data_IF_001574129728
#
_entry.id   IF_001574129728
#
_cell.length_a   1.000
_cell.length_b   1.000
_cell.length_c   1.000
_cell.angle_alpha   90.00
_cell.angle_beta   90.00
_cell.angle_gamma   90.00
#
_symmetry.space_group_name_H-M   'P 1'
#
loop_
_entity.id
_entity.type
_entity.pdbx_description
1 polymer ?
#
# COMPACT_ATOMS: atom_id res chain seq x y z
N UNK A 1 5.27 10.13 -16.68
CA UNK A 1 4.61 9.56 -15.44
C UNK A 1 4.82 10.88 -14.06
N UNK A 2 3.49 11.15 -13.65
CA UNK A 2 3.36 11.99 -12.35
C UNK A 2 3.75 11.68 -11.10
N UNK A 3 4.41 12.58 -10.22
CA UNK A 3 4.64 12.07 -8.87
C UNK A 3 3.64 11.76 -7.83
N UNK A 4 2.61 12.50 -8.40
CA UNK A 4 1.14 11.96 -6.89
C UNK A 4 0.77 10.35 -7.30
N UNK A 5 1.75 9.51 -8.60
CA UNK A 5 1.27 7.94 -8.24
C UNK A 5 1.74 7.42 -6.98
N UNK A 6 0.35 6.19 -6.38
CA UNK A 6 0.83 5.78 -5.29
C UNK A 6 2.00 4.50 -5.56
N UNK A 7 2.52 4.06 -6.77
CA UNK A 7 3.23 3.45 -7.21
C UNK A 7 5.00 3.99 -6.97
N UNK A 8 5.29 3.34 -5.48
CA UNK A 8 6.39 3.00 -5.39
C UNK A 8 7.64 2.80 -6.10
N UNK A 9 6.96 1.68 -6.83
CA UNK A 9 8.61 1.14 -7.76
C UNK A 9 8.54 2.39 -8.85
N UNK A 10 7.64 3.35 -9.04
CA UNK A 10 7.38 3.99 -10.14
C UNK A 10 8.14 5.54 -9.97
N UNK A 11 8.20 6.05 -8.88
CA UNK A 11 8.66 6.90 -7.88
C UNK A 11 10.38 6.64 -7.85
N UNK A 12 10.75 5.50 -7.41
CA UNK A 12 12.04 4.91 -7.62
C UNK A 12 12.64 4.97 -8.64
N UNK A 13 11.85 4.30 -10.29
CA UNK A 13 12.53 4.53 -11.47
C UNK A 13 12.50 5.95 -11.47
N UNK A 14 11.43 7.14 -11.61
CA UNK A 14 11.94 8.30 -12.18
C UNK A 14 12.99 8.91 -11.44
N UNK A 15 13.33 8.47 -10.17
CA UNK A 15 14.59 9.34 -9.51
C UNK A 15 15.56 8.35 -9.99
N UNK A 16 15.48 7.25 -10.10
CA UNK A 16 17.18 6.16 -10.74
C UNK A 16 17.16 6.77 -12.10
N UNK A 17 16.32 7.18 -12.63
CA UNK A 17 16.43 8.12 -14.34
C UNK A 17 16.90 9.47 -13.94
N UNK A 18 16.25 9.82 -13.22
CA UNK A 18 17.08 11.48 -12.66
C UNK A 18 18.19 11.19 -12.25
N UNK A 19 18.86 10.99 -11.02
CA UNK A 19 20.32 10.55 -10.69
C UNK A 19 20.89 10.18 -11.89
N UNK A 20 20.48 9.02 -12.57
CA UNK A 20 21.12 8.32 -13.68
C UNK A 20 21.51 9.48 -15.11
N UNK A 21 20.85 10.45 -15.11
CA UNK A 21 21.14 12.02 -15.90
C UNK A 21 22.23 12.74 -15.23
N UNK A 22 21.81 13.26 -14.28
CA UNK A 22 22.53 13.58 -13.26
C UNK A 22 23.61 13.68 -13.42
N UNK A 23 24.32 12.62 -13.32
CA UNK A 23 25.75 11.70 -12.52
C UNK A 23 26.14 11.66 -14.50
N UNK A 24 25.58 11.39 -15.27
CA UNK A 24 26.02 11.16 -16.71
C UNK A 24 26.52 12.48 -17.01
N UNK A 25 25.90 13.64 -16.86
CA UNK A 25 26.30 14.76 -17.42
C UNK A 25 27.14 15.11 -16.62
N UNK A 26 27.59 15.19 -15.70
CA UNK A 26 28.20 15.46 -14.70
C UNK A 26 29.71 14.64 -15.12
N UNK A 27 29.94 13.10 -15.25
CA UNK A 27 30.78 12.27 -15.70
C UNK A 27 30.78 12.70 -17.08
N UNK A 28 30.58 13.40 -17.73
CA UNK A 28 30.17 13.83 -19.32
C UNK A 28 31.68 15.04 -19.05
N UNK A 29 31.26 15.79 -18.49
CA UNK A 29 31.21 17.28 -18.46
C UNK A 29 32.93 16.85 -18.00
N UNK A 30 33.49 16.00 -16.92
CA UNK A 30 34.45 15.80 -16.37
C UNK A 30 35.34 14.69 -16.87
N UNK A 31 35.26 14.51 -18.55
CA UNK A 31 36.06 13.91 -18.87
C UNK A 31 36.41 11.96 -19.07
N UNK A 32 34.73 11.42 -18.44
CA UNK A 32 34.44 10.20 -17.92
C UNK A 32 34.87 10.15 -16.54
N UNK A 33 35.03 11.03 -15.86
CA UNK A 33 35.51 10.66 -14.37
C UNK A 33 34.60 11.04 -13.36
N UNK A 34 34.31 9.73 -12.87
CA UNK A 34 32.69 9.77 -11.53
C UNK A 34 33.76 10.07 -10.77
N UNK A 35 34.83 10.55 -10.33
CA UNK A 35 35.87 10.61 -8.98
C UNK A 35 35.02 11.89 -8.35
N UNK A 36 34.53 13.00 -8.59
CA UNK A 36 33.65 14.34 -8.21
C UNK A 36 32.10 13.95 -8.75
N UNK A 37 31.43 13.10 -9.20
CA UNK A 37 30.04 13.11 -9.00
C UNK A 37 29.63 11.56 -8.32
N UNK A 38 30.92 10.85 -8.04
CA UNK A 38 29.74 9.57 -7.20
C UNK A 38 29.21 8.68 -8.43
N UNK A 39 28.92 7.36 -7.65
CA UNK A 39 28.12 6.22 -8.25
C UNK A 39 26.34 6.46 -8.28
N UNK A 40 26.26 5.74 -8.81
CA UNK A 40 24.44 5.70 -8.65
C UNK A 40 24.03 4.96 -7.33
N UNK A 41 24.75 3.82 -7.00
CA UNK A 41 24.64 3.19 -5.84
C UNK A 41 25.13 3.40 -4.64
N UNK A 42 25.72 4.97 -4.71
CA UNK A 42 25.85 5.65 -3.34
C UNK A 42 27.88 5.75 -3.47
N UNK A 43 27.75 4.66 -3.80
CA UNK A 43 29.77 4.14 -3.59
C UNK A 43 30.62 5.47 -4.11
N UNK A 44 31.53 5.27 -3.51
CA UNK A 44 32.70 6.80 -4.01
C UNK A 44 34.21 6.41 -3.55
N UNK A 45 34.94 6.44 -4.99
CA UNK A 45 36.27 6.29 -5.56
C UNK A 45 37.12 6.56 -4.01
N UNK A 46 37.91 6.44 -3.55
CA UNK A 46 38.62 6.75 -2.72
C UNK A 46 39.80 8.11 -3.36
N UNK A 47 38.95 9.45 -2.89
CA UNK A 47 39.98 10.40 -3.44
C UNK A 47 40.92 10.92 -2.26
N UNK A 48 41.65 12.29 -2.81
CA UNK A 48 42.01 12.76 -1.79
C UNK A 48 42.08 14.65 -1.86
N UNK A 49 42.39 14.99 -1.21
CA UNK A 49 42.52 16.70 -0.52
C UNK A 49 40.87 17.23 -1.70
N UNK A 50 40.99 18.02 -1.99
CA UNK A 50 39.83 18.64 -1.79
C UNK A 50 38.52 18.33 -2.76
N UNK A 51 38.95 16.63 -3.68
CA UNK A 51 38.21 16.45 -4.51
C UNK A 51 36.84 15.72 -3.49
N UNK A 52 36.64 15.37 -2.45
CA UNK A 52 35.77 15.30 -1.97
C UNK A 52 34.93 16.33 -1.45
N UNK A 53 35.24 17.73 -1.41
CA UNK A 53 34.57 19.11 -1.20
C UNK A 53 33.77 19.12 -2.54
N UNK A 54 34.11 18.57 -3.83
CA UNK A 54 33.45 18.76 -5.04
C UNK A 54 32.93 18.13 -5.26
N UNK A 55 33.09 16.71 -4.74
CA UNK A 55 32.28 15.71 -4.58
C UNK A 55 30.67 15.87 -3.85
N UNK A 56 30.68 16.32 -2.40
CA UNK A 56 30.15 17.04 -1.62
C UNK A 56 29.19 18.08 -2.33
N UNK A 57 29.74 18.66 -3.04
CA UNK A 57 29.04 20.17 -3.38
C UNK A 57 28.08 19.52 -4.42
N UNK A 58 28.31 18.73 -5.78
CA UNK A 58 27.58 18.06 -6.55
C UNK A 58 26.69 16.99 -5.64
N UNK A 59 26.97 16.02 -4.97
CA UNK A 59 25.78 15.78 -4.31
C UNK A 59 24.82 16.23 -3.61
N UNK A 60 24.98 17.67 -2.91
CA UNK A 60 23.94 18.53 -2.31
C UNK A 60 23.33 19.10 -3.44
N UNK A 61 23.86 19.36 -4.85
CA UNK A 61 23.27 20.00 -6.10
C UNK A 61 21.99 18.98 -6.31
N UNK A 62 22.57 17.94 -6.62
CA UNK A 62 21.31 17.01 -7.18
C UNK A 62 20.87 16.53 -6.51
N UNK A 63 20.57 16.39 -5.34
CA UNK A 63 19.72 16.11 -3.89
C UNK A 63 18.45 17.74 -4.10
N UNK A 64 18.94 18.70 -3.99
CA UNK A 64 18.39 20.04 -4.48
C UNK A 64 17.28 19.96 -5.69
N UNK A 65 18.40 19.62 -6.49
CA UNK A 65 17.79 19.74 -7.70
C UNK A 65 16.33 18.94 -7.97
N UNK A 66 16.96 17.32 -7.33
CA UNK A 66 15.49 16.30 -7.36
C UNK A 66 14.61 16.76 -6.76
N UNK A 67 14.67 17.57 -5.47
CA UNK A 67 13.42 18.41 -5.03
C UNK A 67 12.41 19.49 -5.89
N UNK A 68 13.92 19.68 -6.17
CA UNK A 68 13.27 21.01 -7.38
C UNK A 68 12.13 20.11 -8.75
N UNK A 69 12.61 19.10 -8.86
CA UNK A 69 12.07 17.75 -10.30
C UNK A 69 10.70 17.25 -9.55
N UNK A 70 10.78 16.79 -8.46
CA UNK A 70 9.90 15.87 -7.60
C UNK A 70 8.75 17.00 -7.39
N UNK A 71 8.92 18.31 -7.19
CA UNK A 71 8.44 19.12 -6.81
C UNK A 71 7.05 19.97 -8.26
N UNK A 72 8.10 20.02 -9.05
CA UNK A 72 7.38 20.40 -10.63
C UNK A 72 6.73 19.38 -10.82
N UNK A 73 6.76 18.47 -10.90
CA UNK A 73 6.42 16.80 -11.28
C UNK A 73 5.20 16.51 -10.28
N UNK A 74 4.93 16.75 -9.25
CA UNK A 74 3.62 16.77 -8.03
C UNK A 74 3.30 17.69 -8.43
N UNK A 75 1.71 17.84 -8.52
CA UNK A 75 1.13 19.03 -8.61
C UNK A 75 0.34 19.35 -7.80
N UNK A 76 0.35 18.51 -6.36
CA UNK A 76 -0.11 18.96 -5.17
C UNK A 76 0.51 18.88 -3.73
N UNK A 77 1.39 18.07 -3.82
CA UNK A 77 2.35 17.81 -2.94
C UNK A 77 3.83 17.96 -2.75
N UNK A 78 4.70 18.65 -1.72
CA UNK A 78 6.30 18.76 -2.28
C UNK A 78 6.71 17.73 -1.71
N UNK A 79 7.80 17.62 -1.57
CA UNK A 79 8.87 16.70 -1.61
C UNK A 79 8.95 16.49 0.36
N UNK A 80 8.99 17.89 0.86
CA UNK A 80 9.05 17.83 2.38
C UNK A 80 7.71 17.10 2.93
N UNK A 81 6.81 17.04 2.23
CA UNK A 81 5.64 16.48 2.48
C UNK A 81 5.81 14.86 2.69
N UNK A 82 6.44 14.30 1.89
CA UNK A 82 7.07 12.99 2.63
C UNK A 82 7.51 12.98 4.46
N UNK A 83 7.71 13.46 4.45
CA UNK A 83 8.22 13.67 6.59
C UNK A 83 6.84 14.03 7.08
N UNK A 84 5.76 14.21 7.04
CA UNK A 84 4.71 14.78 7.91
C UNK A 84 4.11 13.58 7.76
N UNK A 85 3.58 13.30 9.27
CA UNK A 85 2.83 12.26 9.91
C UNK A 85 3.31 10.81 9.78
N UNK A 86 4.43 11.03 10.05
CA UNK A 86 5.69 9.80 10.03
C UNK A 86 5.73 9.60 11.39
N UNK A 87 5.67 8.54 11.96
CA UNK A 87 5.98 7.54 13.14
C UNK A 87 7.88 7.87 13.19
N UNK A 88 8.20 8.18 14.84
CA UNK A 88 9.46 7.52 14.73
C UNK A 88 10.03 6.18 14.45
N UNK A 89 11.05 6.37 13.83
CA UNK A 89 11.86 4.95 13.53
C UNK A 89 12.21 4.01 14.71
N UNK A 90 11.91 3.20 15.04
CA UNK A 90 12.15 2.47 16.14
C UNK A 90 13.03 1.38 15.38
N UNK A 91 14.37 2.15 15.84
CA UNK A 91 15.40 1.30 15.84
C UNK A 91 15.96 0.82 17.82
N UNK A 92 16.14 -0.40 17.38
CA UNK A 92 16.44 -1.09 18.95
C UNK A 92 17.75 -0.91 18.88
N UNK A 93 17.99 -0.54 20.65
CA UNK A 93 19.36 0.08 21.12
C UNK A 93 19.87 1.08 20.85
N UNK A 94 19.15 2.00 20.34
CA UNK A 94 19.54 3.44 19.87
C UNK A 94 19.30 5.14 21.30
N UNK A 95 18.96 4.03 22.38
CA UNK A 95 18.24 4.89 23.52
C UNK A 95 17.27 5.82 23.34
N UNK A 96 16.76 6.32 22.08
CA UNK A 96 15.98 7.28 21.21
C UNK A 96 14.78 6.54 20.05
N UNK A 97 14.23 7.61 19.60
CA UNK A 97 13.15 6.90 18.67
C UNK A 97 13.44 8.19 17.73
N UNK A 98 14.72 8.68 16.69
CA UNK A 98 14.64 9.96 16.01
C UNK A 98 13.63 9.71 15.00
N UNK A 99 13.43 10.84 14.76
CA UNK A 99 12.30 11.06 13.85
C UNK A 99 12.91 11.09 12.58
N UNK A 100 11.71 10.62 10.90
CA UNK A 100 11.98 10.37 9.87
C UNK A 100 13.10 11.32 9.55
N UNK A 101 12.73 12.56 9.67
CA UNK A 101 13.66 13.55 9.47
C UNK A 101 15.07 13.87 9.92
N UNK A 102 14.86 13.33 10.71
CA UNK A 102 16.47 13.27 11.56
C UNK A 102 17.38 12.30 10.74
N UNK A 103 16.82 10.94 10.40
CA UNK A 103 17.25 10.14 9.73
C UNK A 103 17.85 10.33 8.29
N UNK A 104 17.00 10.49 7.86
CA UNK A 104 17.24 11.47 6.50
C UNK A 104 18.22 12.63 6.94
N UNK A 105 18.36 13.52 8.08
CA UNK A 105 19.55 14.30 7.47
C UNK A 105 20.64 13.67 7.89
N UNK A 106 20.69 13.01 8.65
CA UNK A 106 21.88 12.04 9.09
C UNK A 106 22.43 10.98 7.59
N UNK A 107 21.18 10.15 6.85
CA UNK A 107 21.79 9.56 5.52
C UNK A 107 22.41 10.71 4.69
N UNK A 108 21.65 12.17 4.57
CA UNK A 108 22.14 13.10 3.29
C UNK A 108 23.11 13.33 4.05
N UNK A 109 23.83 13.58 5.46
CA UNK A 109 25.72 13.95 5.86
C UNK A 109 26.13 12.86 5.36
N UNK A 110 26.30 11.69 5.11
CA UNK A 110 26.59 10.47 4.77
C UNK A 110 26.97 10.23 2.97
N UNK A 111 25.51 10.39 2.24
CA UNK A 111 25.55 10.60 0.91
C UNK A 111 26.36 11.58 0.27
N UNK A 112 25.98 13.01 0.82
CA UNK A 112 27.35 13.86 0.52
C UNK A 112 28.44 14.23 0.99
N UNK A 113 28.75 13.16 1.51
CA UNK A 113 30.61 12.93 1.50
C UNK A 113 30.65 14.58 2.67
N UNK A 114 29.90 14.68 3.60
CA UNK A 114 30.27 15.39 5.10
C UNK A 114 31.80 14.97 5.62
N UNK A 115 32.42 16.33 6.15
CA UNK A 115 33.65 15.58 6.40
C UNK A 115 33.67 14.99 7.77
N UNK A 116 32.91 15.16 8.84
CA UNK A 116 32.31 13.84 10.04
C UNK A 116 32.07 12.78 8.86
N UNK A 117 31.31 12.33 8.30
CA UNK A 117 31.45 11.09 7.45
C UNK A 117 32.12 10.47 6.81
N UNK A 118 33.17 11.60 5.60
CA UNK A 118 34.45 10.96 5.68
C UNK A 118 35.25 10.21 6.71
N UNK A 119 35.44 10.99 7.76
CA UNK A 119 36.48 10.66 8.60
C UNK A 119 36.40 9.41 9.01
N UNK A 120 34.49 9.34 9.53
CA UNK A 120 33.82 8.06 10.27
C UNK A 120 34.39 7.03 8.88
N UNK A 121 34.04 7.12 7.67
CA UNK A 121 33.97 5.85 6.87
C UNK A 121 35.75 5.45 6.94
N UNK A 122 36.40 6.31 7.22
CA UNK A 122 38.21 6.00 6.69
C UNK A 122 38.20 5.01 7.76
N UNK A 123 37.94 4.99 9.10
CA UNK A 123 37.68 4.29 10.39
C UNK A 123 36.82 3.29 10.30
N UNK A 124 36.09 2.85 9.28
CA UNK A 124 35.03 2.18 9.33
C UNK A 124 34.26 1.95 10.79
N UNK A 125 33.67 3.46 10.73
CA UNK A 125 32.52 3.84 11.38
C UNK A 125 31.33 3.69 11.02
N UNK A 126 30.88 2.88 11.26
CA UNK A 126 29.09 2.35 10.68
C UNK A 126 29.25 1.69 9.19
N UNK A 127 30.17 1.68 8.88
CA UNK A 127 30.27 1.18 7.14
C UNK A 127 31.52 -0.24 7.00
N UNK A 128 30.79 -1.00 6.35
CA UNK A 128 31.33 -2.24 5.97
C UNK A 128 32.49 -1.86 4.89
N UNK A 129 33.83 -2.39 4.88
CA UNK A 129 34.41 -2.03 3.77
C UNK A 129 34.50 -3.32 2.88
N UNK A 130 34.20 -3.15 1.70
CA UNK A 130 33.95 -4.11 0.43
C UNK A 130 35.38 -4.45 -0.39
N UNK A 131 36.17 -3.87 0.02
CA UNK A 131 37.70 -3.82 -0.76
C UNK A 131 38.04 -4.18 -2.10
N UNK A 132 37.56 -2.19 -2.58
CA UNK A 132 37.83 -2.44 -4.36
C UNK A 132 38.28 -0.76 -4.17
N UNK A 133 39.42 -0.46 -3.40
CA UNK A 133 39.68 1.05 -3.51
C UNK A 133 38.66 1.85 -3.00
N UNK A 134 37.42 1.87 -2.79
CA UNK A 134 36.22 2.48 -2.46
C UNK A 134 36.16 3.46 -0.87
N UNK A 135 35.64 4.34 -0.78
CA UNK A 135 35.43 4.91 0.79
C UNK A 135 34.11 4.86 1.05
N UNK A 136 33.60 3.61 1.83
CA UNK A 136 31.84 3.37 1.71
C UNK A 136 31.85 4.28 2.74
N UNK A 137 30.90 5.40 1.76
CA UNK A 137 30.04 6.64 2.71
C UNK A 137 28.65 6.05 3.36
N UNK A 138 27.94 4.97 2.36
CA UNK A 138 27.13 4.51 2.78
C UNK A 138 27.32 3.22 2.29
N UNK A 139 26.57 1.89 3.00
CA UNK A 139 26.55 0.64 3.50
C UNK A 139 26.12 0.29 1.67
N UNK A 140 26.40 0.94 0.54
CA UNK A 140 25.94 0.28 -0.89
C UNK A 140 24.21 1.01 -0.75
N UNK A 141 23.85 1.84 -0.51
CA UNK A 141 22.66 2.77 -0.09
C UNK A 141 23.03 4.06 -1.33
N UNK A 142 22.28 3.86 -2.34
CA UNK A 142 22.09 5.19 -3.35
C UNK A 142 21.04 6.12 -2.83
N UNK A 143 20.84 6.91 -3.35
CA UNK A 143 19.49 8.17 -2.57
C UNK A 143 18.35 7.52 -2.76
N UNK A 144 17.80 6.93 -3.86
CA UNK A 144 16.64 6.68 -4.43
C UNK A 144 16.35 5.00 -3.76
N UNK A 145 17.21 4.64 -3.54
CA UNK A 145 16.90 3.04 -2.78
C UNK A 145 16.84 3.86 -1.27
N UNK A 146 17.34 4.53 -0.83
CA UNK A 146 17.10 5.01 0.87
C UNK A 146 15.67 5.73 0.95
N UNK A 147 15.60 6.61 -0.24
CA UNK A 147 14.19 7.43 -0.39
C UNK A 147 12.85 6.48 -0.76
N UNK A 148 12.76 5.44 -1.77
CA UNK A 148 11.50 4.70 -2.25
C UNK A 148 11.85 3.34 -1.72
N UNK A 149 12.65 2.89 -1.38
CA UNK A 149 12.74 1.23 -0.74
C UNK A 149 13.45 1.25 0.46
N UNK A 150 13.76 -0.02 0.38
CA UNK A 150 14.41 -0.51 1.85
C UNK A 150 15.49 -0.64 2.04
N UNK A 151 16.57 0.73 2.45
CA UNK A 151 17.62 0.53 2.36
C UNK A 151 18.66 0.20 3.90
N UNK A 152 19.90 -0.44 3.64
CA UNK A 152 20.65 -0.18 4.74
C UNK A 152 21.98 0.77 4.55
N UNK A 153 21.99 1.85 4.98
CA UNK A 153 22.87 2.71 4.69
C UNK A 153 24.03 2.59 5.68
N UNK A 154 23.87 2.32 7.09
CA UNK A 154 24.87 2.32 8.21
C UNK A 154 24.85 1.24 9.35
N UNK A 155 25.64 0.61 9.81
CA UNK A 155 25.38 -0.12 10.97
C UNK A 155 25.02 0.24 12.17
N UNK A 156 25.31 1.41 12.56
CA UNK A 156 24.99 2.08 13.54
C UNK A 156 23.42 2.55 13.99
N UNK A 157 23.38 3.28 12.79
CA UNK A 157 21.76 3.86 12.40
C UNK A 157 20.57 2.68 11.90
N UNK A 158 20.84 1.85 11.58
CA UNK A 158 20.04 0.41 10.84
C UNK A 158 20.34 -0.62 11.54
N UNK A 159 21.63 -0.91 12.28
CA UNK A 159 21.84 -1.84 12.35
C UNK A 159 21.93 -3.17 11.97
N UNK A 160 22.43 -2.93 10.85
CA UNK A 160 22.65 -4.05 9.87
C UNK A 160 21.36 -4.18 8.94
N UNK A 161 20.02 -3.67 9.58
CA UNK A 161 18.85 -4.31 8.73
C UNK A 161 18.22 -3.26 7.84
N UNK A 162 17.43 -3.74 6.88
CA UNK A 162 17.26 -2.82 6.02
C UNK A 162 16.11 -1.83 6.59
N UNK A 163 16.13 -0.83 6.91
CA UNK A 163 14.68 0.26 6.79
C UNK A 163 14.21 0.76 6.08
N UNK A 164 12.86 0.84 6.35
CA UNK A 164 12.10 1.82 5.45
C UNK A 164 12.47 2.58 4.70
N UNK A 165 12.49 3.80 3.70
CA UNK A 165 12.34 4.61 3.47
C UNK A 165 11.00 5.75 3.69
N UNK A 166 11.71 6.99 4.15
CA UNK A 166 10.77 7.85 4.33
C UNK A 166 9.32 8.27 3.27
N UNK A 167 9.83 8.28 1.76
CA UNK A 167 8.86 7.77 0.95
C UNK A 167 8.13 7.07 0.89
N UNK A 168 8.69 5.90 0.88
CA UNK A 168 8.03 4.19 0.61
C UNK A 168 6.98 4.33 2.11
N UNK A 169 7.48 4.63 3.05
CA UNK A 169 6.63 4.45 4.45
C UNK A 169 5.24 4.95 4.26
N UNK A 170 5.69 6.97 3.74
CA UNK A 170 4.30 7.54 3.65
C UNK A 170 3.54 6.92 2.35
N UNK A 171 3.95 6.56 1.47
CA UNK A 171 2.72 6.51 -0.09
C UNK A 171 2.12 4.71 0.63
N UNK A 172 2.96 3.87 1.43
CA UNK A 172 2.31 2.36 1.93
C UNK A 172 1.05 2.63 2.43
N UNK A 173 1.54 3.57 3.79
CA UNK A 173 0.78 4.04 4.55
C UNK A 173 -0.90 4.57 4.30
N UNK A 174 -0.57 5.45 2.15
CA UNK A 174 -1.91 5.99 2.09
C UNK A 174 -2.37 4.85 1.04
N UNK A 175 -1.48 4.30 0.81
CA UNK A 175 -2.07 3.05 0.05
C UNK A 175 -3.27 1.78 0.86
N UNK A 176 -2.71 1.94 1.91
CA UNK A 176 -3.23 0.65 2.92
C UNK A 176 -5.12 1.82 3.36
N UNK A 177 -4.87 2.75 3.47
CA UNK A 177 -6.18 3.64 3.26
C UNK A 177 -7.11 3.45 2.57
N UNK A 178 -6.25 3.45 1.52
CA UNK A 178 -7.09 3.18 0.22
C UNK A 178 -7.68 1.89 0.09
N UNK A 179 -7.04 0.94 0.45
CA UNK A 179 -7.30 -0.28 0.17
C UNK A 179 -8.55 -0.75 1.35
N UNK A 180 -8.12 -0.50 2.69
CA UNK A 180 -9.10 -0.09 3.38
C UNK A 180 -10.67 0.26 3.28
N UNK A 181 -10.20 1.38 2.59
CA UNK A 181 -11.44 2.29 2.19
C UNK A 181 -12.58 1.55 0.96
N UNK A 182 -11.66 0.88 0.08
CA UNK A 182 -12.79 -0.13 -0.98
C UNK A 182 -13.26 -1.32 -0.33
N UNK A 183 -12.14 -1.85 0.07
CA UNK A 183 -12.81 -3.24 0.89
C UNK A 183 -14.04 -2.63 1.64
N UNK A 184 -14.19 -1.76 2.40
CA UNK A 184 -15.30 -1.36 3.38
C UNK A 184 -16.64 -1.15 2.58
N UNK A 185 -16.24 -0.20 1.62
CA UNK A 185 -17.18 0.37 0.43
C UNK A 185 -17.97 -1.16 -0.31
N UNK A 186 -17.02 -1.88 -0.81
CA UNK A 186 -17.37 -3.12 -1.57
C UNK A 186 -18.00 -4.17 -0.96
N UNK A 187 -17.34 -4.77 0.40
CA UNK A 187 -17.76 -5.31 1.46
C UNK A 187 -18.98 -5.18 1.94
N UNK A 188 -19.46 -3.66 2.39
CA UNK A 188 -20.57 -3.71 2.87
C UNK A 188 -21.93 -3.55 2.05
N UNK A 189 -21.49 -3.47 0.87
CA UNK A 189 -22.02 -3.06 -0.60
C UNK A 189 -22.66 -4.83 -0.87
N UNK A 190 -22.32 -5.61 -0.58
CA UNK A 190 -22.21 -6.93 -0.44
C UNK A 190 -23.65 -7.63 -0.15
N UNK A 191 -23.67 -7.19 1.07
CA UNK A 191 -24.70 -7.64 2.02
C UNK A 191 -26.16 -7.47 1.32
N UNK A 192 -26.18 -6.33 -0.04
CA UNK A 192 -27.16 -6.01 -0.79
C UNK A 192 -27.60 -6.83 -2.15
N UNK A 193 -26.30 -7.51 -2.24
CA UNK A 193 -26.41 -8.11 -3.84
C UNK A 193 -26.69 -9.62 -3.28
N UNK A 194 -26.12 -10.67 -1.96
CA UNK A 194 -26.43 -11.13 -1.84
C UNK A 194 -27.24 -11.68 -0.71
N UNK A 195 -28.12 -10.23 -0.45
CA UNK A 195 -29.90 -10.90 0.01
C UNK A 195 -30.98 -11.20 -1.09
N UNK A 196 -30.48 -10.65 -1.89
CA UNK A 196 -31.52 -10.76 -3.58
C UNK A 196 -31.08 -12.58 -4.41
N UNK A 197 -29.73 -12.84 -3.71
CA UNK A 197 -29.25 -14.23 -4.40
C UNK A 197 -30.60 -14.98 -4.91
N UNK A 198 -31.27 -15.45 -3.71
CA UNK A 198 -32.73 -16.23 -4.22
C UNK A 198 -33.27 -16.36 -5.31
N UNK A 199 -33.91 -14.87 -5.12
CA UNK A 199 -34.61 -14.44 -6.35
C UNK A 199 -34.31 -13.99 -7.49
N UNK A 200 -33.20 -13.53 -8.10
CA UNK A 200 -32.88 -13.65 -9.55
C UNK A 200 -33.47 -11.97 -10.10
N UNK A 201 -34.00 -11.32 -8.85
CA UNK A 201 -34.24 -9.99 -9.06
C UNK A 201 -32.49 -9.25 -8.90
N UNK A 202 -32.34 -7.68 -9.70
CA UNK A 202 -31.60 -7.17 -9.92
C UNK A 202 -31.16 -6.32 -8.30
N UNK A 203 -30.18 -6.07 -7.73
CA UNK A 203 -30.05 -5.61 -6.26
C UNK A 203 -31.35 -4.29 -6.15
N UNK A 204 -31.38 -2.99 -6.94
CA UNK A 204 -32.26 -2.63 -6.61
C UNK A 204 -34.09 -2.98 -6.88
N UNK A 205 -33.96 -3.89 -7.07
CA UNK A 205 -35.45 -4.15 -7.52
C UNK A 205 -36.38 -4.49 -6.24
N UNK A 206 -35.79 -4.59 -4.95
CA UNK A 206 -36.38 -5.08 -3.71
C UNK A 206 -35.95 -3.87 -2.76
N UNK A 207 -36.91 -3.28 -2.38
CA UNK A 207 -36.31 -2.57 -1.22
C UNK A 207 -36.08 -3.40 -0.01
N UNK A 208 -34.37 -3.23 0.48
CA UNK A 208 -34.20 -3.12 1.73
C UNK A 208 -34.90 -2.88 2.94
N UNK A 209 -34.84 -3.45 4.07
CA UNK A 209 -35.42 -2.79 5.35
C UNK A 209 -34.64 -1.70 5.29
N UNK A 210 -35.24 -0.44 5.64
CA UNK A 210 -34.92 0.81 6.03
C UNK A 210 -33.45 0.65 7.32
N UNK A 211 -33.94 0.10 7.61
CA UNK A 211 -32.98 -0.32 9.48
C UNK A 211 -31.44 -0.96 8.44
N UNK A 212 -31.53 -1.58 7.68
CA UNK A 212 -30.09 -1.63 6.99
C UNK A 212 -29.56 -0.47 6.10
N UNK A 213 -30.35 -0.41 5.76
CA UNK A 213 -29.94 0.97 4.80
C UNK A 213 -29.36 1.83 5.63
N UNK A 214 -30.18 2.24 6.93
CA UNK A 214 -29.58 3.12 7.58
C UNK A 214 -27.85 2.67 8.44
N UNK A 215 -28.18 1.61 8.97
CA UNK A 215 -26.79 1.06 9.06
C UNK A 215 -25.57 0.73 7.90
N UNK A 216 -25.91 1.14 6.90
CA UNK A 216 -25.23 0.84 6.08
C UNK A 216 -24.60 2.05 5.81
N UNK A 217 -25.08 3.45 5.28
CA UNK A 217 -25.41 4.63 5.50
C UNK A 217 -24.27 5.38 6.76
N UNK A 218 -24.38 4.76 7.96
CA UNK A 218 -23.76 5.38 8.63
C UNK A 218 -21.83 4.45 8.97
N UNK A 219 -22.01 3.47 8.67
CA UNK A 219 -20.85 3.32 8.52
C UNK A 219 -20.33 3.40 7.24
N UNK A 220 -20.59 3.56 6.37
CA UNK A 220 -19.67 4.36 5.32
C UNK A 220 -19.46 5.46 5.21
N UNK A 221 -19.70 6.47 6.47
CA UNK A 221 -19.93 7.94 6.52
C UNK A 221 -18.32 7.87 7.97
N UNK A 222 -18.61 7.10 8.38
CA UNK A 222 -16.98 6.40 9.40
C UNK A 222 -16.31 6.13 8.44
N UNK A 223 -16.55 5.28 7.70
CA UNK A 223 -15.45 4.39 6.69
C UNK A 223 -14.89 5.70 6.25
N UNK A 224 -15.39 6.54 5.80
CA UNK A 224 -15.38 7.74 4.82
C UNK A 224 -13.76 8.72 5.23
N UNK A 225 -14.57 8.81 6.56
CA UNK A 225 -14.05 9.52 7.31
C UNK A 225 -12.19 9.12 8.13
N UNK A 226 -12.20 8.28 8.27
CA UNK A 226 -11.25 7.26 8.29
C UNK A 226 -10.33 7.09 7.57
N UNK A 227 -11.06 7.00 6.18
CA UNK A 227 -10.10 6.95 4.87
C UNK A 227 -9.73 8.09 4.47
N UNK A 228 -10.24 9.49 4.61
CA UNK A 228 -10.01 10.46 4.60
C UNK A 228 -8.80 11.16 5.17
N UNK A 229 -9.01 10.96 6.82
CA UNK A 229 -8.28 11.73 7.76
C UNK A 229 -7.15 11.31 8.17
N UNK A 230 -7.88 9.40 8.16
CA UNK A 230 -6.82 8.53 8.80
C UNK A 230 -6.50 8.93 10.31
N UNK A 231 -5.22 8.08 10.73
CA UNK A 231 -4.83 7.99 11.99
C UNK A 231 -3.46 9.11 11.97
N UNK A 232 -3.29 10.19 11.56
CA UNK A 232 -2.15 10.91 11.62
C UNK A 232 -0.96 9.97 11.55
N UNK A 233 -0.77 8.59 11.08
CA UNK A 233 0.49 7.76 10.76
C UNK A 233 0.27 6.60 12.36
N UNK A 234 -0.51 7.05 13.27
CA UNK A 234 -1.04 5.89 14.29
C UNK A 234 -1.28 4.81 13.71
N UNK A 235 -1.19 3.35 14.22
CA UNK A 235 0.37 3.16 15.19
C UNK A 235 1.79 3.10 14.73
N UNK A 236 3.18 3.40 15.49
CA UNK A 236 3.97 4.08 15.14
C UNK A 236 4.89 2.84 14.50
N UNK A 237 4.69 1.71 14.91
CA UNK A 237 6.00 0.77 14.53
C UNK A 237 5.82 -0.29 13.48
N UNK A 238 4.58 -0.36 12.58
CA UNK A 238 4.97 -0.88 11.29
C UNK A 238 3.92 -1.05 10.27
N UNK A 239 2.61 -0.42 11.14
CA UNK A 239 1.82 -0.19 10.24
C UNK A 239 0.65 1.30 10.25
N UNK A 240 1.56 2.08 10.01
CA UNK A 240 1.15 3.47 9.87
C UNK A 240 -0.25 3.37 8.95
N UNK A 241 -1.47 4.32 9.62
CA UNK A 241 -2.78 4.85 8.47
C UNK A 241 -2.55 5.79 8.38
N UNK A 242 -2.65 6.47 7.15
CA UNK A 242 -2.21 8.15 7.11
C UNK A 242 -3.49 8.01 5.83
N UNK A 243 -4.06 9.02 5.97
CA UNK A 243 -5.37 9.53 4.95
C UNK A 243 -5.09 9.45 3.84
N UNK A 244 -6.19 8.96 2.69
CA UNK A 244 -5.69 8.83 1.44
C UNK A 244 -5.90 10.17 0.75
N UNK A 245 -6.82 10.87 1.94
CA UNK A 245 -7.05 11.81 0.69
C UNK A 245 -8.77 12.02 -0.36
N UNK A 246 -9.11 13.06 -0.41
CA UNK A 246 -10.32 13.38 -1.01
C UNK A 246 -10.48 12.86 -2.41
N UNK A 247 -9.15 13.00 -2.82
CA UNK A 247 -9.18 12.49 -4.60
C UNK A 247 -9.36 11.18 -4.91
N UNK A 248 -8.37 10.51 -3.44
CA UNK A 248 -8.47 8.77 -3.95
C UNK A 248 -10.01 8.41 -3.35
N UNK A 249 -10.35 8.87 -2.74
CA UNK A 249 -11.46 8.38 -1.95
C UNK A 249 -12.82 8.32 -2.71
N UNK A 250 -12.97 9.64 -3.53
CA UNK A 250 -14.19 9.54 -4.48
C UNK A 250 -13.71 8.48 -5.66
N UNK A 251 -12.69 8.58 -5.99
CA UNK A 251 -12.27 7.24 -6.73
C UNK A 251 -12.35 5.99 -6.68
N UNK A 252 -12.35 5.34 -5.10
CA UNK A 252 -12.77 4.32 -4.34
C UNK A 252 -14.33 4.09 -4.78
N UNK A 253 -15.04 5.33 -4.39
CA UNK A 253 -16.52 5.31 -4.88
C UNK A 253 -17.32 4.68 -5.82
N UNK A 254 -16.33 5.27 -6.55
CA UNK A 254 -16.50 5.43 -7.68
C UNK A 254 -16.45 3.90 -8.38
N UNK A 255 -14.91 3.45 -8.32
CA UNK A 255 -14.61 2.22 -8.79
C UNK A 255 -15.58 0.79 -8.26
N UNK A 256 -16.04 1.00 -6.70
CA UNK A 256 -17.17 0.39 -6.13
C UNK A 256 -17.95 0.13 -6.47
N UNK A 257 -18.85 1.04 -7.09
CA UNK A 257 -20.07 1.44 -8.08
C UNK A 257 -19.82 0.85 -9.23
N UNK A 258 -18.91 1.17 -10.09
CA UNK A 258 -18.77 0.59 -11.15
C UNK A 258 -18.78 -0.57 -11.22
N UNK A 259 -18.22 -1.75 -10.10
CA UNK A 259 -17.89 -3.23 -10.21
C UNK A 259 -19.35 -3.59 -9.54
N UNK A 260 -20.11 -3.00 -8.53
CA UNK A 260 -21.18 -3.89 -8.40
C UNK A 260 -21.78 -3.67 -9.12
N UNK A 261 -22.31 -3.06 -10.58
CA UNK A 261 -22.58 -3.74 -11.60
C UNK A 261 -22.86 -5.00 -12.31
N UNK A 262 -21.55 -5.67 -12.30
CA UNK A 262 -21.03 -6.86 -13.15
C UNK A 262 -21.20 -8.40 -11.91
N UNK A 263 -21.46 -7.82 -10.84
CA UNK A 263 -21.49 -8.44 -9.72
C UNK A 263 -22.75 -9.51 -9.51
N UNK A 264 -23.83 -8.55 -10.19
CA UNK A 264 -25.29 -9.20 -9.77
C UNK A 264 -25.35 -9.85 -11.59
N UNK A 265 -24.51 -9.91 -12.74
CA UNK A 265 -24.62 -10.45 -13.75
C UNK A 265 -23.86 -12.04 -12.72
N UNK A 266 -23.00 -12.23 -12.26
CA UNK A 266 -22.20 -13.29 -11.95
C UNK A 266 -23.00 -14.26 -10.82
N UNK A 267 -23.19 -13.35 -9.94
CA UNK A 267 -24.86 -13.75 -9.03
C UNK A 267 -25.88 -14.74 -10.20
N UNK A 268 -26.85 -14.12 -11.57
CA UNK A 268 -27.32 -14.96 -12.12
C UNK A 268 -27.09 -16.07 -12.91
N UNK A 269 -25.76 -16.11 -13.01
CA UNK A 269 -24.82 -17.41 -13.82
C UNK A 269 -24.99 -18.33 -12.61
N UNK A 270 -24.43 -18.15 -11.35
CA UNK A 270 -24.22 -18.96 -10.23
C UNK A 270 -25.57 -19.66 -10.21
N UNK A 271 -26.47 -18.76 -9.85
CA UNK A 271 -27.48 -19.36 -9.62
C UNK A 271 -28.11 -20.16 -11.17
N UNK A 272 -27.60 -19.59 -12.16
CA UNK A 272 -28.38 -21.44 -13.33
C UNK A 272 -27.64 -22.28 -13.28
N UNK A 273 -26.46 -21.83 -12.61
CA UNK A 273 -25.70 -23.43 -12.75
C UNK A 273 -25.84 -24.17 -11.55
N UNK A 274 -26.21 -23.41 -10.55
CA UNK A 274 -26.46 -24.20 -9.37
C UNK A 274 -28.03 -24.91 -9.60
N UNK A 275 -28.92 -24.23 -10.16
CA UNK A 275 -30.53 -24.62 -10.15
C UNK A 275 -30.73 -25.15 -11.31
N UNK A 276 -29.10 -25.60 -12.30
CA UNK A 276 -29.22 -26.12 -13.78
C UNK A 276 -29.09 -27.53 -12.61
N UNK A 277 -28.16 -27.58 -11.76
CA UNK A 277 -27.72 -29.14 -11.17
C UNK A 277 -28.73 -29.52 -9.92
N UNK A 278 -29.18 -28.69 -9.84
CA UNK A 278 -30.43 -28.95 -8.41
C UNK A 278 -31.51 -30.02 -8.35
N UNK A 279 -32.03 -29.76 -9.83
CA UNK A 279 -33.09 -31.31 -10.09
C UNK A 279 -32.59 -32.42 -10.22
N UNK A 280 -31.17 -32.80 -9.79
CA UNK A 280 -30.78 -34.76 -9.85
C UNK A 280 -31.47 -34.88 -8.53
N UNK A 281 -31.79 -33.97 -7.68
CA UNK A 281 -32.12 -34.47 -5.92
C UNK A 281 -33.60 -35.23 -6.30
N UNK A 282 -33.23 -36.32 -7.57
CA UNK A 282 -33.68 -38.28 -7.74
C UNK A 282 -33.63 -38.89 -6.86
N UNK A 283 -32.41 -38.19 -5.79
CA UNK A 283 -31.40 -39.61 -4.78
C UNK A 283 -32.57 -39.77 -3.46
N UNK A 284 -33.86 -38.78 -2.95
CA UNK A 284 -34.37 -38.82 -2.17
C UNK A 284 -35.71 -39.68 -2.49
N UNK A 285 -36.04 -39.21 -4.38
CA UNK A 285 -37.36 -39.77 -4.57
C UNK A 285 -36.97 -41.36 -5.22
N UNK A 286 -35.76 -41.71 -5.49
CA UNK A 286 -35.29 -43.05 -6.31
C UNK A 286 -35.24 -44.04 -4.87
N UNK A 287 -34.99 -43.80 -3.75
CA UNK A 287 -34.74 -44.42 -2.41
C UNK A 287 -36.00 -45.01 -2.03
N UNK A 288 -37.33 -43.82 -2.28
CA UNK A 288 -38.16 -44.23 -2.01
C UNK A 288 -39.30 -45.25 -2.64
N UNK A 289 -39.26 -45.47 -4.11
CA UNK A 289 -39.17 -47.01 -4.47
C UNK A 289 -38.52 -47.98 -4.83
N UNK A 290 -37.74 -48.14 -3.98
CA UNK A 290 -36.99 -48.93 -3.71
C UNK A 290 -37.25 -50.08 -2.80
N UNK A 291 -38.25 -49.76 -1.53
CA UNK A 291 -39.11 -50.72 -0.47
C UNK A 291 -40.64 -50.54 -0.60
N UNK A 292 -41.07 -51.76 -0.87
CA UNK A 292 -42.84 -51.67 -0.89
C UNK A 292 -43.48 -51.23 -1.64
N UNK A 293 -44.55 -51.84 -2.09
CA UNK A 293 -45.64 -51.25 -3.37
C UNK A 293 -46.89 -50.90 -1.96
N UNK A 294 -46.65 -50.91 -0.72
CA UNK A 294 -47.75 -50.34 0.14
C UNK A 294 -47.79 -49.28 0.84
N UNK A 295 -46.31 -48.70 0.72
CA UNK A 295 -46.16 -47.16 1.59
C UNK A 295 -46.66 -46.12 0.91
N UNK A 296 -47.70 -45.75 0.33
CA UNK A 296 -47.77 -44.21 0.07
C UNK A 296 -48.04 -43.76 1.19
N UNK A 297 -47.28 -43.00 2.17
CA UNK A 297 -46.75 -42.13 2.71
C UNK A 297 -47.56 -41.00 1.99
N UNK A 298 -49.11 -40.92 2.28
CA UNK A 298 -49.78 -39.14 1.82
C UNK A 298 -49.33 -38.28 2.12
N UNK A 299 -48.69 -37.33 1.09
CA UNK A 299 -48.13 -36.10 1.47
C UNK A 299 -48.81 -34.90 2.13
N UNK A 300 -48.78 -35.28 3.08
CA UNK A 300 -49.73 -34.18 3.86
C UNK A 300 -49.45 -32.56 3.26
N UNK A 301 -50.40 -32.34 2.55
CA UNK A 301 -50.09 -30.84 2.41
C UNK A 301 -50.47 -29.99 3.54
N UNK A 302 -49.68 -28.66 3.78
CA UNK A 302 -50.14 -27.59 4.75
C UNK A 302 -51.42 -27.79 5.24
N UNK A 303 -52.18 -27.74 4.56
CA UNK A 303 -53.81 -27.14 4.56
C UNK A 303 -54.65 -28.53 5.18
N UNK A 304 -53.84 -29.77 5.07
CA UNK A 304 -54.06 -30.43 5.87
C UNK A 304 -54.24 -31.13 7.51
N UNK A 305 -52.72 -29.86 7.32
CA UNK A 305 -52.14 -30.48 8.98
C UNK A 305 -53.40 -29.66 9.65
N UNK A 306 -53.65 -27.95 8.95
CA UNK A 306 -53.99 -26.69 9.59
C UNK A 306 -56.02 -27.51 9.96
N UNK A 307 -56.20 -28.17 9.45
CA UNK A 307 -57.60 -28.60 9.51
C UNK A 307 -57.49 -29.60 10.66
N UNK A 308 -56.28 -30.43 10.95
CA UNK A 308 -56.34 -31.73 12.16
C UNK A 308 -55.90 -30.75 13.18
N UNK A 309 -55.54 -29.61 12.75
CA UNK A 309 -54.63 -28.83 14.14
C UNK A 309 -56.27 -27.79 14.79
N UNK A 310 -56.73 -27.56 14.01
CA UNK A 310 -58.53 -27.00 13.95
C UNK A 310 -59.32 -27.69 14.70
N UNK A 311 -58.89 -28.74 14.53
CA UNK A 311 -60.29 -29.97 14.87
C UNK A 311 -59.68 -30.31 16.11
N UNK A 312 -58.64 -30.13 16.93
CA UNK A 312 -57.85 -30.72 18.25
C UNK A 312 -58.52 -29.66 19.32
N UNK A 313 -58.95 -28.70 19.02
CA UNK A 313 -58.90 -27.32 19.93
C UNK A 313 -60.98 -27.38 20.26
N UNK A 314 -61.60 -28.64 21.12
CA UNK A 314 -62.63 -28.58 21.67
C UNK A 314 -62.67 -29.70 22.58
#
# INVERSE_FOLDING_TARGET
>A
MNAENLCVSCLKNDCNDFFTQQIQDCTGKNNGSASTCGELDGSVLRLTGDEYTALSENRKKFVSDYKIFYDDKSKSKKFDDIFTDLADNHINDLGRKPSAKEVYAQFLDQFTASTASIDAAKTGAGVGFVGHNYLPLTNGAGYCDFVWDYSNFNKTWTKNNKIIGPGMQKKDAILRSLMYTQVSISGQALIFVTRTAGINTWFFAEKPCNLLLIAFVFAQIVASIIGYYGFAGYPSDRVAVIGCGGGYLVIAWLWAIVWHFPLDLIKFAVNYVLNANTYTSTAFESRINAGHPSMAHARVTQHARSVRASRTVA
#
